data_IF_059134881735
#
_entry.id   IF_059134881735
#
_cell.length_a   1.000
_cell.length_b   1.000
_cell.length_c   1.000
_cell.angle_alpha   90.00
_cell.angle_beta   90.00
_cell.angle_gamma   90.00
#
_symmetry.space_group_name_H-M   'P 1'
#
loop_
_entity.id
_entity.type
_entity.pdbx_description
1 polymer ?
#
# COMPACT_ATOMS: atom_id res chain seq x y z
N UNK A 1 9.30 0.37 -6.89
CA UNK A 1 8.61 1.37 -5.93
C UNK A 1 7.45 1.68 -6.73
N UNK A 2 6.33 1.13 -5.90
CA UNK A 2 4.65 1.98 -5.95
C UNK A 2 4.08 3.04 -5.85
N UNK A 3 3.56 3.24 -7.03
CA UNK A 3 2.34 4.54 -6.59
C UNK A 3 1.36 4.46 -6.27
N UNK A 4 0.34 4.54 -6.01
CA UNK A 4 -0.98 4.87 -5.88
C UNK A 4 -1.59 5.81 -5.28
N UNK A 5 -2.55 6.50 -5.95
CA UNK A 5 -3.14 7.46 -5.79
C UNK A 5 -4.68 6.99 -5.45
N UNK A 6 -5.24 7.39 -4.01
CA UNK A 6 -6.54 7.39 -4.06
C UNK A 6 -7.45 8.65 -3.47
N UNK A 7 -8.42 8.47 -3.61
CA UNK A 7 -9.59 9.50 -3.64
C UNK A 7 -10.96 9.18 -3.19
N UNK A 8 -11.81 9.71 -2.47
CA UNK A 8 -13.01 9.72 -2.23
C UNK A 8 -13.01 10.00 -0.55
N UNK A 9 -14.10 9.58 -0.35
CA UNK A 9 -14.30 9.55 1.69
C UNK A 9 -12.91 8.85 2.27
N UNK A 10 -12.78 9.91 3.90
CA UNK A 10 -12.27 8.96 4.58
C UNK A 10 -12.15 8.05 4.76
N UNK A 11 -13.21 7.07 4.78
CA UNK A 11 -14.00 5.55 5.16
C UNK A 11 -12.70 4.83 4.11
N UNK A 12 -13.47 5.35 3.00
CA UNK A 12 -12.78 4.57 1.55
C UNK A 12 -11.29 4.18 1.44
N UNK A 13 -11.01 5.35 1.57
CA UNK A 13 -9.24 5.42 1.54
C UNK A 13 -8.30 4.88 2.91
N UNK A 14 -8.98 5.04 3.91
CA UNK A 14 -8.81 3.79 4.96
C UNK A 14 -8.85 2.49 4.50
N UNK A 15 -10.18 1.49 3.87
CA UNK A 15 -9.94 0.01 3.73
C UNK A 15 -9.02 0.34 2.56
N UNK A 16 -8.76 1.12 1.49
CA UNK A 16 -7.83 0.93 0.26
C UNK A 16 -6.39 0.71 0.64
N UNK A 17 -5.83 1.63 1.73
CA UNK A 17 -4.81 1.37 2.56
C UNK A 17 -4.66 0.31 3.15
N UNK A 18 -5.70 -0.10 4.04
CA UNK A 18 -5.42 -1.32 4.70
C UNK A 18 -5.44 -2.88 3.98
N UNK A 19 -6.36 -2.52 2.63
CA UNK A 19 -5.96 -3.55 1.72
C UNK A 19 -4.71 -3.85 0.89
N UNK A 20 -4.08 -2.85 0.70
CA UNK A 20 -2.38 -2.55 0.62
C UNK A 20 -1.98 -3.05 1.69
N UNK A 21 -1.96 -3.36 2.68
CA UNK A 21 -0.94 -3.69 3.96
C UNK A 21 -1.06 -4.85 4.08
N UNK A 22 -2.77 -5.25 4.11
CA UNK A 22 -3.35 -6.78 3.94
C UNK A 22 -2.60 -7.93 2.91
N UNK A 23 -2.36 -7.31 2.10
CA UNK A 23 -1.52 -8.12 0.52
C UNK A 23 -0.10 -7.96 0.61
N UNK A 24 0.26 -7.44 2.35
CA UNK A 24 1.74 -7.59 2.22
C UNK A 24 2.79 -6.31 1.33
N UNK A 25 2.13 -5.56 1.52
CA UNK A 25 3.05 -4.25 1.35
C UNK A 25 3.32 -3.45 2.19
N UNK A 26 4.15 -2.91 1.96
CA UNK A 26 5.20 -2.13 2.51
C UNK A 26 5.44 -0.19 2.42
N UNK A 27 4.44 0.66 3.14
CA UNK A 27 4.16 1.74 2.95
C UNK A 27 5.45 2.92 3.44
N UNK A 28 6.22 3.36 2.27
CA UNK A 28 7.40 4.01 2.47
C UNK A 28 7.10 5.52 2.70
N UNK A 29 5.76 6.44 2.01
CA UNK A 29 5.57 7.39 2.08
C UNK A 29 4.42 7.25 2.12
N UNK A 30 3.18 8.13 2.70
CA UNK A 30 1.66 8.18 2.59
C UNK A 30 1.62 10.27 3.00
N UNK A 31 1.50 10.81 1.94
CA UNK A 31 1.00 12.38 1.33
C UNK A 31 -0.99 12.43 1.25
N UNK A 32 -1.14 12.90 2.55
CA UNK A 32 -2.51 13.43 1.93
C UNK A 32 -2.79 14.91 1.97
N UNK A 33 -3.73 14.67 0.91
CA UNK A 33 -4.38 16.52 0.84
C UNK A 33 -6.07 16.40 1.03
N UNK A 34 -6.20 17.08 2.08
CA UNK A 34 -7.95 17.47 1.77
C UNK A 34 -8.71 18.39 1.29
N UNK A 35 -9.77 18.27 0.33
CA UNK A 35 -10.35 19.53 0.39
C UNK A 35 -11.73 18.84 0.34
N UNK A 36 -12.37 20.20 0.69
CA UNK A 36 -13.37 20.13 1.66
C UNK A 36 -14.78 18.48 1.88
N UNK A 37 -14.38 18.06 0.87
CA UNK A 37 -15.59 16.77 0.98
C UNK A 37 -14.63 15.58 0.57
N UNK A 38 -13.37 15.79 -0.26
CA UNK A 38 -12.92 14.40 -0.33
C UNK A 38 -11.25 14.22 0.04
N UNK A 39 -11.11 12.99 0.58
CA UNK A 39 -9.59 12.58 0.70
C UNK A 39 -9.00 12.51 -0.21
N UNK A 40 -7.58 13.15 -0.73
CA UNK A 40 -6.90 12.30 -1.47
C UNK A 40 -5.42 11.75 -1.08
N UNK A 41 -5.07 10.43 -1.03
CA UNK A 41 -4.00 10.29 -0.44
C UNK A 41 -3.34 9.41 -1.76
N UNK A 42 -1.55 10.15 -1.78
CA UNK A 42 -0.65 9.16 -2.19
C UNK A 42 0.18 8.21 -1.95
N UNK A 43 0.15 6.99 -2.38
CA UNK A 43 1.27 5.98 -1.34
C UNK A 43 2.03 5.78 -1.99
N UNK A 44 2.56 5.75 -1.72
CA UNK A 44 4.75 5.16 -1.94
C UNK A 44 4.53 3.88 -1.40
N UNK A 45 4.96 2.74 -2.56
CA UNK A 45 4.84 1.46 -1.43
C UNK A 45 5.93 0.39 -2.21
N UNK A 46 6.28 -0.69 -1.28
CA UNK A 46 7.38 -1.87 -1.88
C UNK A 46 6.08 -2.92 -1.41
N UNK A 47 5.95 -3.76 -2.37
CA UNK A 47 5.74 -4.77 -2.15
C UNK A 47 6.60 -5.75 -1.62
N UNK A 48 6.09 -6.56 -0.57
CA UNK A 48 6.96 -7.56 -0.06
C UNK A 48 7.52 -8.58 -0.86
N UNK A 49 8.68 -7.99 -1.48
CA UNK A 49 9.11 -9.87 -1.94
C UNK A 49 9.16 -10.86 -1.33
N UNK A 50 7.96 -11.77 -2.42
CA UNK A 50 7.55 -12.98 -1.41
C UNK A 50 8.74 -13.51 -1.19
N UNK A 51 9.27 -14.07 0.20
CA UNK A 51 10.21 -14.29 0.22
C UNK A 51 10.37 -16.24 -0.22
N UNK A 52 11.10 -16.12 -1.32
CA UNK A 52 11.24 -17.02 -2.65
C UNK A 52 11.78 -18.44 -1.39
N UNK A 53 11.11 -19.32 -0.84
CA UNK A 53 12.08 -20.41 0.02
C UNK A 53 13.25 -20.75 -0.37
N UNK A 54 14.30 -20.41 -0.36
CA UNK A 54 15.99 -20.99 -0.73
C UNK A 54 15.68 -22.30 -1.20
N UNK A 55 15.92 -22.72 -2.54
CA UNK A 55 15.73 -23.89 -3.13
C UNK A 55 16.49 -24.81 -2.55
N UNK A 56 15.64 -25.58 -1.71
CA UNK A 56 16.32 -27.18 -0.79
C UNK A 56 17.56 -27.70 -1.67
N UNK A 57 18.57 -27.44 -1.79
CA UNK A 57 19.77 -28.71 -2.36
C UNK A 57 19.45 -30.05 -1.72
N UNK A 58 18.90 -30.59 -2.29
CA UNK A 58 18.78 -32.11 -1.60
C UNK A 58 20.49 -32.77 -2.15
N UNK A 59 20.24 -33.08 -1.14
CA UNK A 59 22.29 -33.95 -0.80
C UNK A 59 21.89 -35.29 -1.14
#
# INVERSE_FOLDING_TARGET
MNVKILNGSPRDVERDIQRLLDSGCYIERLTQSNDDSNLIVTIIYKERETFKPAPKFGG
#
